data_IF_200999131352
#
_entry.id   IF_200999131352
#
_cell.length_a   1.000
_cell.length_b   1.000
_cell.length_c   1.000
_cell.angle_alpha   90.00
_cell.angle_beta   90.00
_cell.angle_gamma   90.00
#
_symmetry.space_group_name_H-M   'P 1'
#
loop_
_entity.id
_entity.type
_entity.pdbx_description
1 polymer ?
#
# COMPACT_ATOMS: atom_id res chain seq x y z
N UNK A 1 2.47 -2.15 -18.72
CA UNK A 1 2.78 -2.53 -20.34
C UNK A 1 3.22 -1.90 -21.73
N UNK A 2 4.08 -0.55 -21.75
CA UNK A 2 4.91 -0.43 -22.49
C UNK A 2 4.15 0.00 -23.68
N UNK A 3 3.18 0.52 -23.73
CA UNK A 3 2.10 0.42 -25.43
C UNK A 3 1.34 2.16 -25.30
N UNK A 4 2.33 2.82 -24.34
CA UNK A 4 1.79 4.49 -24.73
C UNK A 4 2.01 5.14 -25.51
N UNK A 5 1.34 5.58 -26.68
CA UNK A 5 2.33 6.68 -27.27
C UNK A 5 2.40 7.58 -27.23
N UNK A 6 3.80 8.09 -26.59
CA UNK A 6 4.24 9.40 -26.03
C UNK A 6 4.29 10.75 -27.17
N UNK A 7 4.22 10.09 -28.23
CA UNK A 7 4.74 10.91 -29.83
C UNK A 7 3.25 11.54 -29.97
N UNK A 8 2.23 10.96 -30.21
CA UNK A 8 0.87 11.10 -30.70
C UNK A 8 0.11 12.19 -28.97
N UNK A 9 0.70 12.49 -28.32
CA UNK A 9 0.65 13.21 -26.77
C UNK A 9 2.02 14.18 -26.66
N UNK A 10 2.61 14.16 -27.52
CA UNK A 10 3.78 15.42 -27.34
C UNK A 10 3.57 16.67 -26.44
N UNK A 11 2.44 17.55 -26.58
CA UNK A 11 2.08 18.54 -25.87
C UNK A 11 2.03 18.17 -24.47
N UNK A 12 1.35 17.47 -23.84
CA UNK A 12 1.70 16.59 -22.69
C UNK A 12 2.80 16.14 -22.01
N UNK A 13 3.79 15.45 -22.59
CA UNK A 13 4.84 14.82 -22.26
C UNK A 13 6.10 15.29 -23.23
N UNK A 14 6.30 16.65 -23.04
CA UNK A 14 7.29 17.37 -24.19
C UNK A 14 8.69 17.21 -23.17
N UNK A 15 9.22 16.79 -21.69
CA UNK A 15 9.91 16.19 -21.64
C UNK A 15 10.37 14.74 -22.01
N UNK A 16 9.57 13.78 -22.59
CA UNK A 16 9.92 12.84 -23.57
C UNK A 16 9.87 12.87 -24.61
N UNK A 17 9.32 13.81 -25.60
CA UNK A 17 8.90 13.81 -26.81
C UNK A 17 10.27 15.12 -27.22
N UNK A 18 10.37 15.89 -26.72
CA UNK A 18 11.41 17.34 -26.94
C UNK A 18 13.06 16.74 -26.82
N UNK A 19 14.04 17.61 -27.62
CA UNK A 19 15.17 17.18 -27.01
C UNK A 19 15.38 17.80 -25.40
N UNK A 20 16.30 17.32 -24.86
CA UNK A 20 16.98 17.11 -23.61
C UNK A 20 17.54 18.36 -23.96
N UNK A 21 18.02 19.60 -23.38
CA UNK A 21 19.88 19.72 -23.36
C UNK A 21 20.56 19.32 -22.50
N UNK A 22 20.29 18.61 -21.62
CA UNK A 22 20.78 18.40 -20.07
C UNK A 22 21.37 16.91 -20.69
N UNK A 23 21.16 16.38 -22.04
CA UNK A 23 21.42 14.95 -22.18
C UNK A 23 21.90 14.66 -23.57
N UNK A 24 22.76 15.90 -24.04
CA UNK A 24 22.77 16.32 -25.57
C UNK A 24 21.65 16.21 -26.76
N UNK A 25 21.26 16.81 -26.28
CA UNK A 25 19.22 17.06 -27.09
C UNK A 25 18.75 15.74 -27.57
N UNK A 26 19.34 14.46 -26.45
CA UNK A 26 18.30 13.94 -26.88
C UNK A 26 16.48 13.77 -27.72
N UNK A 27 16.17 13.31 -27.80
CA UNK A 27 14.94 12.72 -27.67
C UNK A 27 14.25 11.46 -27.14
N UNK A 28 13.77 11.68 -25.78
CA UNK A 28 13.63 9.81 -25.21
C UNK A 28 12.67 9.14 -25.96
N UNK A 29 11.58 9.18 -26.14
CA UNK A 29 10.42 8.73 -27.11
C UNK A 29 10.96 7.81 -28.46
N UNK A 30 12.12 9.12 -29.36
CA UNK A 30 12.48 8.83 -30.34
C UNK A 30 13.47 7.07 -29.88
N UNK A 31 14.20 8.01 -28.96
CA UNK A 31 15.52 6.96 -28.96
C UNK A 31 15.28 5.51 -28.60
N UNK A 32 14.23 5.57 -27.10
CA UNK A 32 14.35 4.53 -26.36
C UNK A 32 12.96 4.20 -26.45
N UNK A 33 11.94 4.66 -27.49
CA UNK A 33 10.63 3.57 -27.89
C UNK A 33 9.52 4.28 -26.71
N UNK A 34 8.39 3.35 -26.92
CA UNK A 34 7.35 3.60 -26.12
C UNK A 34 7.64 2.91 -24.39
N UNK A 35 8.51 1.94 -24.44
CA UNK A 35 8.63 0.61 -22.77
C UNK A 35 10.17 1.71 -22.54
N UNK A 36 10.81 2.01 -22.72
CA UNK A 36 12.23 2.80 -22.53
C UNK A 36 12.23 4.22 -22.07
N UNK A 37 11.66 5.04 -22.89
CA UNK A 37 11.37 6.40 -22.69
C UNK A 37 11.01 6.94 -21.57
N UNK A 38 10.06 6.54 -20.62
CA UNK A 38 9.91 7.00 -19.26
C UNK A 38 11.10 6.55 -18.02
N UNK A 39 11.43 5.26 -18.32
CA UNK A 39 12.45 4.86 -17.22
C UNK A 39 13.76 5.25 -17.67
N UNK A 40 14.08 5.41 -18.48
CA UNK A 40 15.84 5.93 -19.19
C UNK A 40 15.21 7.34 -18.90
N UNK A 41 14.48 8.54 -18.78
CA UNK A 41 14.83 9.23 -18.25
C UNK A 41 14.47 9.72 -16.96
N UNK A 42 14.00 9.19 -16.43
CA UNK A 42 13.67 8.62 -15.15
C UNK A 42 15.09 8.40 -14.27
N UNK A 43 15.64 7.38 -14.68
CA UNK A 43 17.07 6.94 -14.21
C UNK A 43 18.24 8.09 -15.12
N UNK A 44 18.40 8.30 -16.28
CA UNK A 44 19.43 9.54 -17.00
C UNK A 44 19.29 11.02 -15.92
N UNK A 45 18.05 11.48 -15.77
CA UNK A 45 17.56 12.50 -15.21
C UNK A 45 17.08 12.92 -13.59
N UNK A 46 16.41 12.11 -13.54
CA UNK A 46 16.15 12.17 -12.65
C UNK A 46 16.44 12.13 -11.14
N UNK A 47 17.48 10.62 -11.48
CA UNK A 47 18.08 9.59 -10.29
C UNK A 47 19.02 10.31 -10.40
N UNK A 48 19.56 10.74 -11.53
CA UNK A 48 20.92 11.52 -11.66
C UNK A 48 21.57 12.98 -10.55
N UNK A 49 20.18 13.31 -10.69
CA UNK A 49 20.16 15.08 -10.29
C UNK A 49 19.67 15.09 -9.06
N UNK A 50 18.28 13.94 -8.19
CA UNK A 50 17.98 13.82 -6.71
C UNK A 50 18.84 12.77 -6.07
N UNK A 51 19.57 12.63 -6.77
CA UNK A 51 20.54 11.28 -6.13
C UNK A 51 19.79 9.92 -5.20
N UNK A 52 18.44 9.73 -5.43
CA UNK A 52 17.34 8.89 -5.01
C UNK A 52 18.19 7.39 -5.23
N UNK A 53 19.26 6.88 -4.99
CA UNK A 53 19.85 5.94 -5.25
C UNK A 53 19.55 4.43 -4.08
N UNK A 54 19.46 3.57 -4.44
CA UNK A 54 19.60 2.33 -3.67
C UNK A 54 21.02 1.96 -3.22
N UNK A 55 20.64 1.62 -1.79
CA UNK A 55 22.15 0.95 -1.60
C UNK A 55 22.18 -0.21 -2.21
N UNK A 56 23.39 -0.71 -2.33
CA UNK A 56 23.27 -2.45 -3.34
C UNK A 56 23.55 -3.55 -1.77
N UNK A 57 23.53 -2.93 -0.59
CA UNK A 57 23.39 -3.63 0.50
C UNK A 57 21.41 -4.07 0.74
N UNK A 58 20.84 -2.57 0.27
CA UNK A 58 19.31 -2.84 0.89
C UNK A 58 19.08 -3.90 -0.94
N UNK A 59 19.52 -3.41 -1.76
CA UNK A 59 19.09 -4.25 -3.04
C UNK A 59 18.91 -5.91 -3.17
N UNK A 60 20.42 -6.03 -2.22
CA UNK A 60 20.85 -7.81 -1.66
C UNK A 60 19.59 -7.93 -1.24
N UNK A 61 19.18 -7.46 -0.34
CA UNK A 61 17.94 -7.91 0.81
C UNK A 61 16.81 -7.62 0.72
N UNK A 62 16.31 -6.66 -0.30
CA UNK A 62 15.38 -7.09 -1.02
C UNK A 62 14.83 -8.22 -1.86
N UNK A 63 16.12 -8.45 -2.25
CA UNK A 63 16.05 -9.39 -3.72
C UNK A 63 15.97 -11.15 -2.72
N UNK A 64 16.51 -11.11 -1.62
CA UNK A 64 16.34 -12.29 -0.79
C UNK A 64 15.01 -12.31 -0.69
N UNK A 65 14.31 -11.23 -0.06
CA UNK A 65 12.48 -11.10 -0.09
C UNK A 65 11.68 -11.54 -1.22
N UNK A 66 12.32 -11.15 -2.29
CA UNK A 66 11.44 -11.64 -3.48
C UNK A 66 11.13 -12.79 -3.73
N UNK A 67 12.41 -13.47 -3.11
CA UNK A 67 12.17 -15.27 -3.57
C UNK A 67 11.40 -16.02 -3.09
N UNK A 68 10.42 -15.46 -1.73
CA UNK A 68 9.47 -15.95 -0.94
C UNK A 68 8.23 -15.12 -1.13
N UNK A 69 8.00 -14.15 -2.28
CA UNK A 69 7.13 -12.94 -2.47
C UNK A 69 6.10 -13.93 -2.81
N UNK A 70 5.83 -14.74 -3.67
CA UNK A 70 4.75 -15.86 -3.79
C UNK A 70 4.27 -16.49 -2.81
N UNK A 71 4.78 -17.01 -1.62
CA UNK A 71 4.04 -17.98 -1.04
C UNK A 71 3.47 -17.23 0.87
N UNK A 72 4.37 -16.01 0.33
CA UNK A 72 4.11 -14.66 1.87
C UNK A 72 2.58 -14.21 1.18
N UNK A 73 2.63 -13.80 0.00
CA UNK A 73 1.07 -12.95 -0.66
C UNK A 73 -0.06 -14.03 0.11
N UNK A 74 0.29 -15.13 -0.72
CA UNK A 74 -0.87 -16.10 -0.49
C UNK A 74 -1.42 -16.08 0.82
N UNK A 75 -0.27 -16.43 2.02
CA UNK A 75 -0.63 -16.21 3.44
C UNK A 75 -1.01 -14.93 3.92
N UNK A 76 -0.25 -13.98 3.63
CA UNK A 76 -1.07 -12.81 4.00
C UNK A 76 -2.62 -12.24 3.66
N UNK A 77 -2.44 -12.76 2.13
CA UNK A 77 -4.15 -12.79 1.56
C UNK A 77 -4.99 -13.88 2.30
N UNK A 78 -4.64 -15.09 2.84
CA UNK A 78 -5.75 -16.06 3.70
C UNK A 78 -5.93 -15.45 5.06
N UNK A 79 -4.61 -14.57 5.81
CA UNK A 79 -5.00 -14.39 6.96
C UNK A 79 -5.66 -13.11 7.33
N UNK A 80 -5.26 -12.03 6.29
CA UNK A 80 -6.32 -10.76 6.49
C UNK A 80 -7.91 -11.30 6.18
N UNK A 81 -8.59 -12.41 5.25
CA UNK A 81 -9.72 -12.73 4.38
C UNK A 81 -10.18 -13.25 5.98
N UNK A 82 -9.33 -14.10 6.62
CA UNK A 82 -10.14 -14.51 7.72
C UNK A 82 -9.88 -14.14 8.78
N UNK A 83 -9.40 -12.76 8.99
CA UNK A 83 -9.83 -11.80 10.07
C UNK A 83 -10.74 -11.26 10.24
N UNK A 84 -10.93 -10.40 8.56
CA UNK A 84 -11.86 -10.00 8.50
C UNK A 84 -13.20 -10.21 8.55
N UNK A 85 -13.23 -12.06 8.27
CA UNK A 85 -14.37 -12.74 8.30
C UNK A 85 -14.48 -12.60 9.88
N UNK A 86 -13.82 -12.91 10.79
CA UNK A 86 -13.75 -13.09 11.92
C UNK A 86 -14.40 -12.06 12.80
N UNK A 87 -13.55 -10.59 12.37
CA UNK A 87 -14.15 -9.21 12.97
C UNK A 87 -15.72 -9.13 12.41
N UNK A 88 -16.23 -9.66 11.46
CA UNK A 88 -17.24 -9.34 10.87
C UNK A 88 -18.65 -9.65 11.47
N UNK A 89 -17.94 -10.70 12.43
CA UNK A 89 -19.32 -11.52 13.09
C UNK A 89 -18.85 -11.21 14.51
N UNK A 90 -18.38 -10.17 14.74
CA UNK A 90 -18.51 -9.94 16.44
C UNK A 90 -19.17 -8.67 16.95
N UNK A 91 -19.65 -8.72 18.01
CA UNK A 91 -20.94 -7.59 18.29
C UNK A 91 -20.10 -6.89 19.18
N UNK A 92 -18.68 -6.94 19.19
CA UNK A 92 -17.71 -5.92 19.24
C UNK A 92 -17.17 -4.47 18.49
N UNK A 93 -17.71 -4.81 17.27
CA UNK A 93 -17.09 -4.44 15.74
C UNK A 93 -18.61 -3.83 15.33
N UNK A 94 -18.26 -2.39 14.69
CA UNK A 94 -19.06 -1.76 14.19
C UNK A 94 -19.32 -1.60 12.75
N UNK A 95 -18.11 -1.84 12.08
CA UNK A 95 -17.51 -2.29 10.45
C UNK A 95 -16.47 -2.91 10.25
N UNK A 96 -16.30 -3.27 9.04
CA UNK A 96 -15.00 -4.01 8.94
C UNK A 96 -14.93 -3.22 7.07
N UNK A 97 -13.55 -2.79 6.87
CA UNK A 97 -13.40 -2.46 5.23
C UNK A 97 -12.57 -3.66 4.71
N UNK A 98 -12.92 -4.38 4.21
CA UNK A 98 -12.17 -5.37 3.34
C UNK A 98 -12.28 -6.07 2.28
N UNK A 99 -11.23 -5.50 0.99
CA UNK A 99 -11.89 -5.87 -0.45
C UNK A 99 -12.32 -7.04 -0.64
N UNK A 100 -11.89 -8.27 -0.44
CA UNK A 100 -12.42 -9.30 -0.24
C UNK A 100 -13.60 -10.29 0.80
N UNK A 101 -14.27 -9.42 1.35
CA UNK A 101 -14.78 -9.34 2.37
C UNK A 101 -16.79 -9.13 1.20
N UNK A 102 -17.62 -10.63 1.38
CA UNK A 102 -18.69 -10.24 0.44
C UNK A 102 -19.40 -8.49 1.32
N UNK A 103 -20.47 -8.29 0.33
CA UNK A 103 -20.73 -6.43 1.39
C UNK A 103 -19.83 -5.73 1.43
N UNK A 104 -18.14 -5.92 1.18
CA UNK A 104 -17.49 -4.66 1.22
C UNK A 104 -17.75 -3.47 -0.66
N UNK A 105 -18.03 -2.65 -0.94
CA UNK A 105 -18.44 -1.67 -1.67
C UNK A 105 -16.91 -1.88 -3.06
N UNK A 106 -15.81 -2.61 -2.68
CA UNK A 106 -15.40 -2.70 -3.67
C UNK A 106 -15.16 -4.51 -4.08
N UNK A 107 -15.72 -5.47 -3.32
CA UNK A 107 -15.99 -6.60 -3.55
C UNK A 107 -15.77 -6.92 -4.90
N UNK A 108 -16.83 -6.68 -5.97
CA UNK A 108 -16.75 -7.41 -7.30
C UNK A 108 -15.95 -6.69 -7.94
N UNK A 109 -15.05 -5.08 -7.72
CA UNK A 109 -13.64 -4.55 -8.60
C UNK A 109 -12.65 -5.54 -8.19
N UNK A 110 -12.37 -6.25 -6.92
CA UNK A 110 -11.42 -6.91 -6.40
C UNK A 110 -11.34 -8.33 -6.71
N UNK A 111 -12.82 -8.72 -7.09
CA UNK A 111 -12.71 -10.22 -7.95
C UNK A 111 -12.26 -10.10 -9.20
N UNK A 112 -12.48 -8.87 -10.17
CA UNK A 112 -12.48 -8.62 -11.52
C UNK A 112 -10.58 -8.18 -11.68
N UNK A 113 -9.57 -7.51 -10.31
CA UNK A 113 -8.58 -7.55 -10.42
C UNK A 113 -7.27 -8.17 -10.17
N UNK A 114 -7.83 -8.60 -8.81
CA UNK A 114 -7.54 -9.51 -7.36
C UNK A 114 -7.97 -10.56 -7.02
N UNK A 115 -8.34 -11.69 -8.04
CA UNK A 115 -9.43 -12.56 -8.25
C UNK A 115 -8.34 -13.82 -7.26
N UNK A 116 -7.03 -13.86 -7.15
CA UNK A 116 -6.10 -14.69 -6.10
C UNK A 116 -5.72 -14.42 -4.83
N UNK A 117 -6.96 -13.14 -4.37
CA UNK A 117 -6.64 -12.65 -2.93
C UNK A 117 -5.91 -11.32 -2.86
N UNK A 118 -6.42 -10.29 -2.05
CA UNK A 118 -6.29 -8.85 -2.26
C UNK A 118 -5.31 -8.02 -1.74
N UNK A 119 -4.93 -8.19 -0.25
CA UNK A 119 -4.11 -8.06 0.56
C UNK A 119 -4.09 -8.62 2.27
N UNK A 120 -3.33 -8.81 3.42
CA UNK A 120 -3.23 -8.77 4.58
C UNK A 120 -4.14 -7.58 5.06
N UNK A 121 -4.00 -6.76 4.75
CA UNK A 121 -4.60 -5.30 5.28
C UNK A 121 -5.75 -5.33 5.61
N UNK A 122 -6.68 -5.31 7.04
CA UNK A 122 -7.96 -5.25 7.44
C UNK A 122 -8.16 -3.77 8.45
N UNK A 123 -8.91 -3.21 7.88
CA UNK A 123 -9.47 -2.06 8.59
C UNK A 123 -11.01 -2.11 9.45
N UNK A 124 -10.86 -1.85 10.87
CA UNK A 124 -12.26 -2.20 11.08
C UNK A 124 -12.33 -0.66 11.99
N UNK A 125 -13.91 -0.50 12.31
CA UNK A 125 -14.22 0.35 13.31
C UNK A 125 -14.68 -0.59 14.96
N UNK A 126 -13.96 -0.78 15.99
CA UNK A 126 -14.51 -1.11 17.19
C UNK A 126 -15.65 0.00 18.45
N UNK A 127 -16.62 -0.58 18.39
CA UNK A 127 -17.44 -0.10 19.19
C UNK A 127 -17.03 0.51 20.70
N UNK A 128 -17.81 1.44 20.73
CA UNK A 128 -17.41 1.96 22.21
C UNK A 128 -16.07 3.40 22.38
N UNK A 129 -16.20 3.61 20.65
CA UNK A 129 -15.05 4.98 20.56
C UNK A 129 -13.41 4.61 20.68
N UNK A 130 -12.88 5.96 20.59
CA UNK A 130 -11.48 5.86 20.67
C UNK A 130 -11.05 5.08 22.10
N UNK A 131 -11.42 5.56 23.26
CA UNK A 131 -11.10 4.76 24.11
C UNK A 131 -11.33 3.33 24.21
N UNK A 132 -12.36 2.32 23.47
CA UNK A 132 -11.82 1.49 22.92
C UNK A 132 -10.90 0.58 22.31
N UNK A 133 -10.65 2.14 21.44
CA UNK A 133 -9.56 1.41 20.55
C UNK A 133 -8.12 1.03 20.77
N UNK A 134 -8.25 2.79 21.64
CA UNK A 134 -7.02 2.36 22.73
C UNK A 134 -6.60 1.03 23.45
N UNK A 135 -7.62 1.35 23.69
CA UNK A 135 -7.55 -0.08 25.00
C UNK A 135 -7.37 -1.37 23.72
N UNK A 136 -7.84 -1.69 22.88
CA UNK A 136 -7.92 -2.87 21.80
C UNK A 136 -6.75 -2.83 21.75
N UNK A 137 -5.77 -1.83 21.26
CA UNK A 137 -4.23 -2.17 20.26
C UNK A 137 -3.48 -2.17 21.66
N UNK A 138 -3.84 -1.73 23.22
CA UNK A 138 -3.08 -1.88 24.70
C UNK A 138 -3.11 -3.64 24.73
N UNK A 139 -3.75 -4.03 24.46
CA UNK A 139 -3.81 -5.37 24.78
C UNK A 139 -3.19 -6.24 23.89
N UNK A 140 -2.88 -6.10 23.13
CA UNK A 140 -2.21 -7.09 21.69
C UNK A 140 -0.96 -7.54 22.66
N UNK A 141 -0.93 -8.78 22.52
CA UNK A 141 0.01 -9.41 23.00
C UNK A 141 1.05 -10.17 21.41
N UNK A 142 0.76 -10.42 20.11
CA UNK A 142 1.56 -10.84 19.30
C UNK A 142 1.33 -9.84 17.87
N UNK A 143 0.51 -9.32 18.16
CA UNK A 143 0.40 -8.23 16.96
C UNK A 143 1.42 -6.73 17.97
N UNK A 144 2.56 -6.43 16.63
CA UNK A 144 3.33 -5.41 17.05
C UNK A 144 2.86 -3.85 16.96
N UNK A 145 2.73 -3.26 17.71
CA UNK A 145 2.12 -1.46 17.78
C UNK A 145 3.37 -0.90 16.94
N UNK A 146 3.06 -1.00 15.12
CA UNK A 146 3.71 -0.37 14.31
C UNK A 146 3.14 0.30 13.18
N UNK A 147 3.93 1.11 12.60
CA UNK A 147 3.43 1.97 11.34
C UNK A 147 3.62 1.50 9.90
N UNK A 148 4.43 0.73 9.90
CA UNK A 148 3.99 0.02 8.59
C UNK A 148 3.38 -0.69 8.46
N UNK A 149 3.57 -1.57 7.32
CA UNK A 149 2.70 -2.48 6.52
C UNK A 149 3.22 -4.01 6.07
N UNK A 150 2.92 -5.45 6.08
CA UNK A 150 3.10 -6.39 5.10
C UNK A 150 4.80 -6.52 5.40
N UNK A 151 5.02 -6.49 6.57
CA UNK A 151 6.20 -7.18 6.98
C UNK A 151 5.61 -8.74 7.55
N UNK A 152 6.54 -9.82 7.70
CA UNK A 152 6.15 -11.48 7.84
C UNK A 152 5.18 -11.06 9.79
N UNK A 153 5.58 -10.34 10.49
CA UNK A 153 5.07 -9.90 11.61
C UNK A 153 3.66 -9.61 11.47
N UNK A 154 2.85 -10.03 12.46
CA UNK A 154 1.35 -9.17 12.41
C UNK A 154 1.50 -7.44 13.26
N UNK A 155 1.09 -6.69 12.38
CA UNK A 155 1.06 -5.91 13.40
C UNK A 155 0.05 -4.81 12.98
N UNK A 156 -0.16 -3.92 14.21
CA UNK A 156 -1.42 -3.02 14.42
C UNK A 156 -1.37 -1.57 14.65
N UNK A 157 -2.21 -0.89 14.00
CA UNK A 157 -1.90 0.57 14.13
C UNK A 157 -3.71 0.89 14.43
N UNK A 158 -3.57 1.85 15.64
CA UNK A 158 -4.53 2.47 15.57
C UNK A 158 -4.52 4.38 15.53
N UNK A 159 -4.74 4.79 14.67
CA UNK A 159 -4.15 6.42 13.69
C UNK A 159 -4.36 7.11 14.67
N UNK A 160 -6.04 7.30 14.87
CA UNK A 160 -6.07 8.67 15.86
C UNK A 160 -5.63 8.31 16.92
N UNK A 161 -4.29 7.83 17.48
CA UNK A 161 -3.94 7.81 19.06
C UNK A 161 -2.40 7.66 18.52
N UNK A 162 -1.83 7.69 17.56
CA UNK A 162 -0.59 7.74 17.12
C UNK A 162 -0.51 8.65 15.80
N UNK A 163 -0.21 8.30 14.41
CA UNK A 163 0.04 8.90 13.22
C UNK A 163 -0.88 10.19 12.76
N UNK A 164 -2.18 10.35 12.99
CA UNK A 164 -2.95 11.36 13.13
C UNK A 164 -3.07 12.11 14.50
N UNK A 165 -2.33 11.84 15.56
CA UNK A 165 -2.94 12.53 16.87
C UNK A 165 -2.46 13.81 17.42
N UNK A 166 -2.15 14.49 15.97
CA UNK A 166 -2.60 16.36 15.53
C UNK A 166 -3.68 16.62 15.26
N UNK A 167 -4.20 16.07 14.23
CA UNK A 167 -5.63 16.12 13.90
C UNK A 167 -7.12 17.00 15.24
N UNK A 168 -7.79 17.51 14.84
CA UNK A 168 -8.93 17.09 15.59
C UNK A 168 -10.01 16.31 15.16
N UNK A 169 -11.04 15.96 16.05
CA UNK A 169 -11.86 14.89 15.81
C UNK A 169 -12.81 15.02 14.16
N UNK A 170 -12.82 16.48 14.07
CA UNK A 170 -13.26 16.48 12.83
C UNK A 170 -12.99 16.67 11.51
N UNK A 171 -11.36 16.99 11.75
CA UNK A 171 -10.32 16.38 10.45
C UNK A 171 -9.86 14.95 10.67
N UNK A 172 -10.16 14.13 11.69
CA UNK A 172 -9.88 12.65 11.37
C UNK A 172 -11.23 12.28 10.47
N UNK A 173 -12.12 12.90 11.20
CA UNK A 173 -13.46 12.42 10.36
C UNK A 173 -13.50 12.94 8.77
N UNK A 174 -12.90 13.62 8.42
CA UNK A 174 -12.96 14.51 7.13
C UNK A 174 -11.57 13.77 6.34
N UNK A 175 -11.02 13.04 6.75
CA UNK A 175 -9.53 11.98 6.34
C UNK A 175 -10.18 11.08 6.45
N UNK A 176 -11.43 10.81 6.72
CA UNK A 176 -11.72 8.96 6.82
C UNK A 176 -11.25 8.14 7.55
N UNK A 177 -10.23 8.98 9.07
CA UNK A 177 -9.77 8.28 10.29
C UNK A 177 -10.69 8.32 11.42
N UNK A 178 -11.70 7.59 11.65
CA UNK A 178 -12.26 8.07 12.56
C UNK A 178 -11.92 7.29 14.24
N UNK A 179 -12.26 7.88 15.22
CA UNK A 179 -11.47 8.06 16.46
C UNK A 179 -11.23 6.10 16.75
N UNK A 180 -12.18 5.64 16.38
CA UNK A 180 -12.27 4.26 16.79
C UNK A 180 -11.66 3.48 15.50
N UNK A 181 -11.02 3.53 15.07
CA UNK A 181 -10.55 3.13 13.59
C UNK A 181 -9.20 2.12 13.73
N UNK A 182 -9.44 0.81 14.33
CA UNK A 182 -8.05 -0.04 13.81
C UNK A 182 -7.69 -0.44 12.46
N UNK A 183 -6.04 -0.11 12.12
CA UNK A 183 -6.19 -0.55 11.03
C UNK A 183 -4.61 -1.93 11.54
N UNK A 184 -5.35 -3.53 10.97
CA UNK A 184 -4.42 -4.43 11.38
C UNK A 184 -3.36 -4.71 10.06
N UNK A 185 -2.12 -5.42 10.04
CA UNK A 185 -1.54 -6.21 8.75
C UNK A 185 -0.99 -7.48 9.10
N UNK A 186 -1.62 -8.05 8.78
CA UNK A 186 -1.95 -9.92 9.57
C UNK A 186 -0.51 -10.03 8.55
N UNK A 187 0.12 -10.85 9.03
CA UNK A 187 1.55 -11.21 9.01
C UNK A 187 1.35 -12.80 8.58
N UNK A 188 2.49 -14.24 9.01
CA UNK A 188 2.51 -14.81 8.28
C UNK A 188 2.33 -16.01 9.44
N UNK A 189 1.72 -14.96 10.52
CA UNK A 189 1.73 -16.31 11.80
C UNK A 189 0.21 -17.21 11.72
N UNK A 190 0.11 -18.61 12.07
CA UNK A 190 -1.02 -19.66 12.22
C UNK A 190 -2.33 -18.67 12.49
N UNK A 191 -3.15 -18.45 11.63
CA UNK A 191 -4.78 -18.12 11.89
C UNK A 191 -5.50 -19.34 12.69
#
# INVERSE_FOLDING_TARGET
SGKFDWLAHAERFPGLTTPDDSYHGIVYAEKFGLEGAFITKATSQLMRDFGSIQSPQDAYVLNIGLESLHVRMKQHCANGLALAKFLSESDKVESVAYPGLPGDKYYDIAKKYMPNGTCGVVSFCVKGGRAAAEKFMHELKIFAIETHVADARSCCLHPASSTHRQLTEEELIACGVPGNLIRMSCGLEGT
#
